data_IF_608111517818
#
_entry.id   IF_608111517818
#
_cell.length_a   1.000
_cell.length_b   1.000
_cell.length_c   1.000
_cell.angle_alpha   90.00
_cell.angle_beta   90.00
_cell.angle_gamma   90.00
#
_symmetry.space_group_name_H-M   'P 1'
#
loop_
_entity.id
_entity.type
_entity.pdbx_description
1 polymer ?
#
# COMPACT_ATOMS: atom_id res chain seq x y z
N UNK A 1 -38.79 10.82 -53.44
CA UNK A 1 -38.76 9.41 -53.30
C UNK A 1 -39.37 8.98 -51.97
N UNK A 2 -40.51 8.89 -51.55
CA UNK A 2 -40.89 8.15 -50.19
C UNK A 2 -40.50 7.42 -49.50
N UNK A 3 -40.48 7.45 -48.45
CA UNK A 3 -40.79 6.91 -47.08
C UNK A 3 -40.88 7.36 -45.97
N UNK A 4 -42.25 6.74 -45.25
CA UNK A 4 -43.07 7.60 -43.64
C UNK A 4 -42.41 7.13 -42.81
N UNK A 5 -42.67 8.01 -41.88
CA UNK A 5 -43.29 7.53 -40.53
C UNK A 5 -43.46 9.16 -39.95
N UNK A 6 -44.56 10.06 -40.04
CA UNK A 6 -45.20 10.77 -39.74
C UNK A 6 -45.90 9.67 -38.21
N UNK A 7 -45.84 10.69 -37.49
CA UNK A 7 -46.80 10.43 -36.30
C UNK A 7 -46.09 9.47 -34.72
N UNK A 8 -45.52 9.77 -34.11
CA UNK A 8 -46.34 10.30 -32.88
C UNK A 8 -45.85 11.68 -31.82
N UNK A 9 -46.43 12.65 -31.75
CA UNK A 9 -46.66 13.22 -30.15
C UNK A 9 -45.31 13.92 -29.38
N UNK A 10 -44.56 14.79 -30.01
CA UNK A 10 -45.48 15.62 -29.48
C UNK A 10 -44.67 16.50 -28.18
N UNK A 11 -43.92 18.04 -28.49
CA UNK A 11 -43.79 18.43 -26.93
C UNK A 11 -42.95 19.58 -26.86
N UNK A 12 -42.53 20.50 -27.59
CA UNK A 12 -41.20 21.42 -27.80
C UNK A 12 -41.20 22.10 -26.75
N UNK A 13 -40.11 22.42 -25.75
CA UNK A 13 -40.33 23.39 -24.92
C UNK A 13 -38.50 24.09 -25.47
N UNK A 14 -38.39 24.95 -25.56
CA UNK A 14 -37.27 25.59 -26.04
C UNK A 14 -36.87 26.38 -24.82
N UNK A 15 -35.60 26.59 -24.85
CA UNK A 15 -34.48 27.23 -24.75
C UNK A 15 -34.35 28.11 -23.03
N UNK A 16 -33.59 28.07 -22.52
CA UNK A 16 -32.79 29.59 -22.17
C UNK A 16 -31.22 29.03 -20.90
N UNK A 17 -30.06 29.67 -21.07
CA UNK A 17 -28.86 29.12 -20.98
C UNK A 17 -28.60 29.62 -19.79
N UNK A 18 -28.18 28.86 -18.70
CA UNK A 18 -26.83 29.00 -17.57
C UNK A 18 -25.73 28.19 -17.32
N UNK A 19 -24.30 28.68 -17.63
CA UNK A 19 -23.38 28.11 -17.28
C UNK A 19 -23.11 27.97 -15.82
N UNK A 20 -22.83 25.99 -15.72
CA UNK A 20 -21.58 25.95 -15.06
C UNK A 20 -21.05 24.31 -14.99
N UNK A 21 -20.24 24.36 -15.91
CA UNK A 21 -19.36 22.91 -15.79
C UNK A 21 -18.63 22.58 -14.20
N UNK A 22 -19.46 21.56 -13.39
CA UNK A 22 -19.03 20.91 -12.33
C UNK A 22 -19.83 19.66 -12.35
N UNK A 23 -18.98 18.57 -13.17
CA UNK A 23 -19.13 17.11 -12.86
C UNK A 23 -18.07 17.09 -11.28
N UNK A 24 -18.43 16.13 -10.13
CA UNK A 24 -17.62 15.96 -9.45
C UNK A 24 -16.83 14.85 -9.61
N UNK A 25 -15.16 15.46 -9.57
CA UNK A 25 -13.82 14.89 -9.92
C UNK A 25 -14.45 13.26 -8.81
N UNK A 26 -13.70 12.38 -8.77
CA UNK A 26 -13.66 11.57 -8.02
C UNK A 26 -12.45 11.70 -7.56
N UNK A 27 -12.74 11.98 -5.79
CA UNK A 27 -11.54 12.45 -5.11
C UNK A 27 -10.13 11.13 -5.44
N UNK A 28 -9.44 11.76 -5.70
CA UNK A 28 -7.82 10.84 -6.04
C UNK A 28 -7.35 10.80 -4.42
N UNK A 29 -7.89 10.21 -4.01
CA UNK A 29 -7.66 9.60 -2.62
C UNK A 29 -6.88 8.95 -2.50
N UNK A 30 -5.46 8.87 -2.08
CA UNK A 30 -4.37 7.47 -0.94
C UNK A 30 -3.79 7.55 -2.16
N UNK A 31 -2.58 8.09 -2.58
CA UNK A 31 -1.23 7.34 -2.62
C UNK A 31 -0.61 7.30 -1.37
N UNK A 32 -0.81 5.85 -0.52
CA UNK A 32 -0.72 5.23 0.60
C UNK A 32 0.02 3.85 0.19
N UNK A 33 1.33 3.34 -0.24
CA UNK A 33 1.82 2.39 -0.63
C UNK A 33 1.44 1.24 0.14
N UNK A 34 0.89 -0.13 0.27
CA UNK A 34 0.45 -0.88 0.82
C UNK A 34 -0.50 -2.15 0.44
N UNK A 35 -0.32 -2.55 -0.57
CA UNK A 35 -0.98 -3.50 -1.51
C UNK A 35 -0.96 -4.85 -0.53
N UNK A 36 -2.06 -5.49 -0.87
CA UNK A 36 -2.73 -6.75 -1.11
C UNK A 36 -2.53 -8.02 0.20
N UNK A 37 -3.62 -7.96 0.55
CA UNK A 37 -4.11 -9.03 1.28
C UNK A 37 -3.25 -9.35 2.74
N UNK A 38 -4.23 -8.72 3.84
CA UNK A 38 -3.86 -9.89 5.27
C UNK A 38 -3.01 -11.16 5.43
N UNK A 39 -2.51 -11.86 4.36
CA UNK A 39 -1.76 -12.96 4.83
C UNK A 39 -0.86 -13.21 6.02
N UNK A 40 -0.23 -12.19 6.64
CA UNK A 40 0.05 -12.49 7.70
C UNK A 40 -0.72 -11.43 8.73
N UNK A 41 -1.27 -12.09 9.93
CA UNK A 41 -1.56 -11.11 11.14
C UNK A 41 -0.21 -10.53 11.54
N UNK A 42 -0.01 -9.35 12.18
CA UNK A 42 1.01 -8.61 12.38
C UNK A 42 1.25 -8.68 13.98
N UNK A 43 1.91 -9.37 14.65
CA UNK A 43 1.98 -9.60 16.23
C UNK A 43 2.80 -8.24 16.75
N UNK A 44 3.67 -8.12 16.35
CA UNK A 44 4.71 -7.16 16.96
C UNK A 44 5.73 -6.30 16.04
N UNK A 45 5.73 -4.96 16.58
CA UNK A 45 6.67 -4.23 15.65
C UNK A 45 7.84 -3.19 16.34
N UNK A 46 9.00 -3.15 15.54
CA UNK A 46 10.31 -2.57 16.66
C UNK A 46 10.37 -1.70 15.34
N UNK A 47 11.18 -0.02 15.61
CA UNK A 47 11.22 0.64 14.83
C UNK A 47 12.75 1.38 15.03
N UNK A 48 13.62 1.17 14.52
CA UNK A 48 15.05 1.69 14.54
C UNK A 48 15.18 3.07 14.04
N UNK A 49 14.96 4.17 14.57
CA UNK A 49 15.45 5.14 13.88
C UNK A 49 17.31 5.35 13.82
N UNK A 50 17.68 5.19 12.84
CA UNK A 50 19.40 5.80 12.55
C UNK A 50 19.59 7.00 11.64
N UNK A 51 21.06 8.00 11.94
CA UNK A 51 21.12 8.72 11.20
C UNK A 51 20.54 9.09 9.43
N UNK A 52 20.51 8.24 9.15
CA UNK A 52 20.84 8.22 7.44
C UNK A 52 19.84 7.11 7.32
N UNK A 53 18.86 6.13 7.71
CA UNK A 53 18.01 4.88 7.26
C UNK A 53 17.41 4.76 8.72
N UNK A 54 15.78 4.50 8.17
CA UNK A 54 15.11 3.86 9.65
C UNK A 54 14.97 2.30 9.11
N UNK A 55 14.90 1.39 10.41
CA UNK A 55 14.96 0.03 10.49
C UNK A 55 13.55 -0.35 10.84
N UNK A 56 12.77 -1.39 10.33
CA UNK A 56 11.49 -1.24 10.54
C UNK A 56 11.81 -3.07 10.85
N UNK A 57 10.94 -3.54 11.79
CA UNK A 57 11.22 -5.29 12.29
C UNK A 57 9.99 -5.42 12.80
N UNK A 58 9.36 -6.47 12.17
CA UNK A 58 7.87 -6.98 11.86
C UNK A 58 7.88 -8.15 12.69
N UNK A 59 7.39 -9.00 13.44
CA UNK A 59 7.16 -10.25 13.47
C UNK A 59 5.84 -10.44 12.91
N UNK A 60 5.32 -10.82 11.89
CA UNK A 60 4.40 -11.51 11.76
C UNK A 60 3.98 -12.97 11.79
N UNK A 61 2.62 -13.30 11.80
CA UNK A 61 1.95 -14.90 11.66
C UNK A 61 0.79 -15.29 10.69
N UNK A 62 1.70 -16.00 10.20
CA UNK A 62 0.93 -16.59 9.20
C UNK A 62 0.22 -18.31 9.30
N UNK A 63 -0.73 -18.98 8.11
CA UNK A 63 -0.93 -19.91 8.29
C UNK A 63 0.23 -20.63 8.71
N UNK A 64 1.53 -20.93 8.12
CA UNK A 64 2.78 -21.66 7.55
C UNK A 64 3.65 -21.53 8.91
N UNK A 65 3.00 -20.56 10.20
CA UNK A 65 3.87 -20.43 10.98
C UNK A 65 4.17 -18.44 10.95
N UNK A 66 5.53 -18.21 12.53
CA UNK A 66 5.58 -16.99 12.87
C UNK A 66 6.93 -16.76 11.66
N UNK A 67 6.90 -15.38 10.85
CA UNK A 67 8.18 -15.02 10.65
C UNK A 67 8.67 -13.40 10.85
N UNK A 68 10.13 -13.24 10.57
CA UNK A 68 10.38 -11.74 10.76
C UNK A 68 10.41 -11.42 9.23
N UNK A 69 10.04 -10.11 9.41
CA UNK A 69 10.06 -9.04 7.99
C UNK A 69 11.06 -7.60 8.75
N UNK A 70 12.24 -7.96 8.14
CA UNK A 70 13.19 -6.77 8.69
C UNK A 70 13.08 -5.60 7.07
N UNK A 71 12.77 -4.65 7.23
CA UNK A 71 12.76 -3.39 6.02
C UNK A 71 13.64 -2.16 6.61
N UNK A 72 14.81 -1.90 5.73
CA UNK A 72 15.56 -0.77 5.85
C UNK A 72 14.90 0.04 4.70
N UNK A 73 14.57 1.37 5.08
CA UNK A 73 14.27 2.36 4.49
C UNK A 73 15.49 3.49 4.38
N UNK A 74 16.00 4.05 3.46
CA UNK A 74 16.79 4.51 2.89
C UNK A 74 16.00 6.39 3.27
N UNK A 75 16.80 7.57 3.27
CA UNK A 75 16.25 8.88 3.33
C UNK A 75 16.49 9.14 1.70
N UNK A 76 17.19 8.58 0.81
CA UNK A 76 16.85 8.60 -0.51
C UNK A 76 15.86 7.76 -1.00
N UNK A 77 14.62 7.34 -0.31
CA UNK A 77 13.61 6.43 -0.52
C UNK A 77 13.81 5.11 -1.03
N UNK A 78 15.26 4.85 -0.97
CA UNK A 78 15.56 3.33 -1.34
C UNK A 78 14.86 2.60 -0.53
N UNK A 79 14.27 1.55 -0.64
CA UNK A 79 13.68 0.30 0.61
C UNK A 79 14.33 -1.09 -0.16
N UNK A 80 15.07 -1.73 1.01
CA UNK A 80 15.34 -3.11 0.84
C UNK A 80 14.85 -3.60 1.90
N UNK A 81 14.41 -5.03 1.60
CA UNK A 81 13.67 -5.84 2.81
C UNK A 81 14.23 -7.60 2.96
N UNK A 82 14.12 -7.89 4.09
CA UNK A 82 14.21 -9.53 4.16
C UNK A 82 13.28 -10.51 5.05
N UNK A 83 13.20 -11.24 4.56
CA UNK A 83 12.21 -11.99 5.23
C UNK A 83 13.14 -13.62 5.91
N UNK A 84 12.60 -14.42 6.86
CA UNK A 84 13.11 -15.03 7.52
C UNK A 84 12.11 -15.43 8.59
N UNK A 85 11.89 -17.37 8.57
CA UNK A 85 11.00 -17.57 9.59
C UNK A 85 11.80 -17.80 11.08
N UNK A 86 10.69 -17.49 12.34
CA UNK A 86 10.99 -17.36 13.37
C UNK A 86 12.15 -18.64 14.32
N UNK A 87 12.53 -19.80 13.26
CA UNK A 87 12.87 -20.69 13.48
C UNK A 87 14.26 -20.62 13.88
N UNK A 88 15.00 -19.57 12.44
CA UNK A 88 16.38 -19.12 12.19
C UNK A 88 16.80 -18.35 13.23
N UNK A 89 15.91 -17.43 14.21
CA UNK A 89 15.91 -15.83 15.18
C UNK A 89 17.22 -15.87 15.93
N UNK A 90 17.29 -17.75 16.53
CA UNK A 90 18.13 -17.63 17.64
C UNK A 90 19.57 -17.93 16.75
N UNK A 91 19.76 -18.29 15.55
CA UNK A 91 20.92 -17.91 14.45
C UNK A 91 21.64 -16.65 14.44
N UNK A 92 20.34 -16.01 13.60
CA UNK A 92 20.44 -14.55 13.98
C UNK A 92 20.83 -14.01 15.12
N UNK A 93 20.71 -14.00 16.36
CA UNK A 93 20.69 -13.08 17.31
C UNK A 93 22.35 -13.71 17.76
N UNK A 94 23.09 -15.16 17.58
CA UNK A 94 24.00 -15.70 18.17
C UNK A 94 25.01 -14.64 16.91
N UNK A 95 24.74 -14.64 15.71
CA UNK A 95 25.81 -13.93 14.92
C UNK A 95 25.52 -12.64 15.70
N UNK A 96 24.44 -11.61 15.66
CA UNK A 96 25.14 -10.21 16.25
C UNK A 96 25.28 -10.21 17.48
N UNK A 97 25.30 -11.38 18.12
CA UNK A 97 26.48 -11.15 19.48
C UNK A 97 27.73 -11.48 19.30
N UNK A 98 27.62 -12.44 18.22
CA UNK A 98 29.61 -12.58 17.80
C UNK A 98 30.30 -11.32 17.21
N UNK A 99 28.72 -10.71 16.26
CA UNK A 99 30.01 -9.79 15.87
C UNK A 99 30.15 -8.43 16.27
N UNK A 100 29.27 -8.45 17.64
CA UNK A 100 29.18 -7.60 19.07
C UNK A 100 30.21 -7.46 19.79
N UNK A 101 30.53 -8.47 19.99
CA UNK A 101 32.34 -9.26 20.38
C UNK A 101 33.11 -8.27 20.06
N UNK A 102 33.30 -7.93 18.68
CA UNK A 102 34.60 -7.40 17.74
C UNK A 102 34.57 -6.16 18.31
N UNK A 103 33.64 -5.11 18.13
CA UNK A 103 33.30 -3.97 18.83
C UNK A 103 34.27 -3.08 19.98
#
# INVERSE_FOLDING_TARGET
MFDPMSELSGGQSDDHASTDDARPAPSAGGNSGGGKGAFAQEVHSVTIHARQRTFYIDLKESGHGKFFKISEKSRGGQKTTIMFDAEDLDQFIDAFQQMKSQL
#
